data_IF_802726671238
#
_entry.id   IF_802726671238
#
_cell.length_a   1.000
_cell.length_b   1.000
_cell.length_c   1.000
_cell.angle_alpha   90.00
_cell.angle_beta   90.00
_cell.angle_gamma   90.00
#
_symmetry.space_group_name_H-M   'P 1'
#
loop_
_entity.id
_entity.type
_entity.pdbx_description
1 polymer ?
#
# COMPACT_ATOMS: atom_id res chain seq x y z
N UNK A 1 -9.61 5.40 -5.93
CA UNK A 1 -10.34 4.18 -6.06
C UNK A 1 -9.74 3.41 -4.95
N UNK A 2 -10.72 2.76 -5.05
CA UNK A 2 -10.47 1.11 -3.82
C UNK A 2 -9.96 -0.12 -4.99
N UNK A 3 -9.23 -0.96 -4.55
CA UNK A 3 -9.14 -2.16 -5.78
C UNK A 3 -9.16 -3.09 -4.42
N UNK A 4 -10.07 -4.39 -4.57
CA UNK A 4 -10.13 -5.58 -3.78
C UNK A 4 -9.09 -6.66 -4.02
N UNK A 5 -8.69 -6.77 -5.28
CA UNK A 5 -7.81 -7.20 -5.89
C UNK A 5 -7.06 -7.35 -7.06
N UNK A 6 -5.63 -6.94 -6.86
CA UNK A 6 -4.65 -6.08 -7.85
C UNK A 6 -4.26 -7.27 -8.81
N UNK A 7 -4.62 -8.32 -8.87
CA UNK A 7 -4.57 -9.27 -10.30
C UNK A 7 -5.33 -9.02 -10.69
N UNK A 8 -6.64 -7.81 -10.69
CA UNK A 8 -7.42 -8.30 -11.86
C UNK A 8 -6.50 -6.68 -12.83
N UNK A 9 -5.76 -6.06 -12.82
CA UNK A 9 -4.83 -4.95 -13.58
C UNK A 9 -3.82 -5.81 -14.47
N UNK A 10 -3.46 -5.57 -15.75
CA UNK A 10 -2.67 -5.72 -15.91
C UNK A 10 -1.32 -4.97 -15.77
N UNK A 11 -0.41 -6.16 -16.04
CA UNK A 11 1.19 -5.74 -14.97
C UNK A 11 1.36 -4.03 -15.18
N UNK A 12 1.06 -3.69 -16.60
CA UNK A 12 1.76 -2.42 -16.95
C UNK A 12 1.01 -1.57 -16.42
N UNK A 13 -0.58 -1.41 -16.12
CA UNK A 13 -1.57 -0.64 -15.36
C UNK A 13 -1.10 -0.77 -14.27
N UNK A 14 -0.55 -1.82 -13.63
CA UNK A 14 -0.22 -1.71 -12.07
C UNK A 14 1.07 -0.53 -11.45
N UNK A 15 1.87 -0.99 -13.01
CA UNK A 15 2.96 -0.25 -12.52
C UNK A 15 2.77 1.58 -12.94
N UNK A 16 1.69 1.73 -13.49
CA UNK A 16 1.38 3.18 -14.09
C UNK A 16 0.51 4.04 -13.01
N UNK A 17 0.04 3.10 -12.19
CA UNK A 17 -0.91 3.34 -11.08
C UNK A 17 -0.59 3.46 -9.65
N UNK A 18 0.71 2.05 -9.55
CA UNK A 18 1.54 2.79 -8.30
C UNK A 18 2.68 3.75 -8.82
N UNK A 19 3.10 4.22 -9.69
CA UNK A 19 4.20 5.16 -10.17
C UNK A 19 3.75 6.45 -10.19
N UNK A 20 2.28 6.21 -9.95
CA UNK A 20 1.25 8.02 -10.20
C UNK A 20 0.31 8.29 -8.89
N UNK A 21 0.36 7.43 -7.78
CA UNK A 21 -0.88 6.87 -6.77
C UNK A 21 -0.06 8.11 -5.56
N UNK A 22 -0.38 9.19 -5.67
CA UNK A 22 0.13 10.07 -4.20
C UNK A 22 -0.37 9.04 -2.86
N UNK A 23 -1.58 8.71 -2.57
CA UNK A 23 -1.90 8.44 -1.68
C UNK A 23 -2.25 7.38 -1.69
N UNK A 24 -1.80 6.21 -0.38
CA UNK A 24 -1.99 4.93 -0.25
C UNK A 24 -2.70 4.54 1.25
N UNK A 25 -3.80 3.59 1.24
CA UNK A 25 -4.06 2.99 2.48
C UNK A 25 -4.29 1.35 2.17
N UNK A 26 -3.73 1.14 3.04
CA UNK A 26 -3.55 -0.81 2.70
C UNK A 26 -4.17 -1.55 4.09
N UNK A 27 -4.97 -2.65 3.84
CA UNK A 27 -5.70 -2.94 4.98
C UNK A 27 -4.15 -4.22 5.25
N UNK A 28 -4.84 -5.39 5.77
CA UNK A 28 -4.17 -6.49 5.84
C UNK A 28 -4.58 -7.50 4.18
N UNK A 29 -3.39 -7.36 3.71
CA UNK A 29 -3.25 -8.11 1.99
C UNK A 29 -2.25 -9.44 1.86
N UNK A 30 -2.92 -10.07 0.95
CA UNK A 30 -1.96 -11.45 0.93
C UNK A 30 -0.35 -11.42 0.36
N UNK A 31 0.34 -12.33 0.39
CA UNK A 31 1.85 -12.35 -0.15
C UNK A 31 1.75 -11.74 -1.00
N UNK A 32 1.13 -11.84 -2.57
CA UNK A 32 1.41 -11.75 -3.90
C UNK A 32 1.63 -9.90 -3.83
N UNK A 33 0.27 -9.20 -2.93
CA UNK A 33 0.16 -7.35 -2.86
C UNK A 33 1.58 -7.17 -1.94
N UNK A 34 1.68 -7.78 -1.04
CA UNK A 34 2.28 -7.32 0.14
C UNK A 34 3.86 -7.20 -0.19
N UNK A 35 4.50 -7.99 -1.09
CA UNK A 35 5.88 -7.60 -1.84
C UNK A 35 5.73 -6.31 -2.78
N UNK A 36 4.50 -6.02 -3.53
CA UNK A 36 4.33 -4.68 -3.96
C UNK A 36 4.65 -3.72 -3.05
N UNK A 37 3.64 -3.82 -2.08
CA UNK A 37 3.41 -2.75 -1.47
C UNK A 37 4.96 -2.25 -0.07
N UNK A 38 5.34 -3.43 0.06
CA UNK A 38 6.63 -3.25 0.92
C UNK A 38 7.73 -2.99 0.25
N UNK A 39 7.68 -2.74 -0.83
CA UNK A 39 8.41 -1.89 -1.81
C UNK A 39 8.08 -0.69 -1.93
N UNK A 40 6.95 -0.18 -2.01
CA UNK A 40 6.61 1.07 -2.53
C UNK A 40 6.35 1.75 -1.41
N UNK A 41 6.18 1.23 0.13
CA UNK A 41 6.34 1.82 1.32
C UNK A 41 7.91 1.22 2.35
N UNK A 42 8.74 0.69 1.97
CA UNK A 42 9.83 0.76 1.72
C UNK A 42 10.49 2.52 2.58
N UNK A 43 11.33 2.83 3.62
CA UNK A 43 11.94 1.44 4.48
C UNK A 43 10.90 1.58 5.54
N UNK A 44 9.86 1.63 6.01
CA UNK A 44 8.97 1.46 6.90
C UNK A 44 8.65 0.09 7.05
N UNK A 45 7.61 -0.04 6.24
CA UNK A 45 7.15 -1.37 5.89
C UNK A 45 7.99 -2.50 5.17
N UNK A 46 7.46 -3.86 6.10
CA UNK A 46 8.44 -5.06 5.58
C UNK A 46 6.85 -5.96 4.62
N UNK A 47 7.42 -6.83 3.73
CA UNK A 47 5.89 -8.07 3.41
C UNK A 47 5.45 -8.89 4.93
N UNK A 48 6.00 -9.08 6.11
CA UNK A 48 5.37 -9.63 6.77
C UNK A 48 4.36 -8.35 7.32
N UNK A 49 4.92 -7.50 7.87
CA UNK A 49 4.04 -6.34 8.26
C UNK A 49 2.67 -5.91 7.80
N UNK A 50 2.56 -6.26 6.23
CA UNK A 50 1.14 -6.30 5.63
C UNK A 50 0.52 -7.87 6.06
N UNK A 51 1.13 -9.30 5.73
CA UNK A 51 0.71 -10.52 6.31
C UNK A 51 0.04 -10.38 7.77
N UNK A 52 0.40 -9.41 9.00
CA UNK A 52 0.27 -9.66 10.18
C UNK A 52 -0.36 -8.78 10.50
N UNK A 53 -0.84 -7.69 9.95
CA UNK A 53 -1.60 -6.43 9.79
C UNK A 53 -2.65 -6.78 10.32
N UNK A 54 -3.10 -6.71 11.79
CA UNK A 54 -4.57 -6.94 12.59
C UNK A 54 -6.18 -6.13 12.25
N UNK A 55 -7.23 -7.28 12.43
CA UNK A 55 -8.25 -6.38 11.99
C UNK A 55 -8.36 -4.88 12.29
N UNK A 56 -9.02 -3.96 11.48
CA UNK A 56 -9.43 -2.45 12.24
C UNK A 56 -7.51 -1.40 12.25
N UNK A 57 -6.69 -2.13 12.09
CA UNK A 57 -5.45 -1.28 11.50
C UNK A 57 -5.33 -1.50 10.05
N UNK A 58 -4.62 -0.27 9.90
CA UNK A 58 -4.02 0.50 8.16
C UNK A 58 -2.82 0.81 8.52
N UNK A 59 -2.58 0.44 7.02
CA UNK A 59 -0.76 1.42 6.58
C UNK A 59 -1.20 2.77 5.60
N UNK A 60 -0.53 3.51 5.37
CA UNK A 60 -0.43 4.72 5.25
C UNK A 60 0.68 5.06 4.50
N UNK A 61 -0.01 6.01 3.20
CA UNK A 61 1.67 7.17 2.68
C UNK A 61 0.18 8.13 1.83
N UNK A 62 0.60 9.08 2.87
CA UNK A 62 -0.34 10.46 2.41
C UNK A 62 0.34 11.38 1.55
N UNK A 63 -0.77 11.78 0.75
CA UNK A 63 0.27 12.93 -0.29
C UNK A 63 -0.17 14.40 0.89
N UNK A 64 0.48 14.90 1.73
CA UNK A 64 0.36 16.35 2.38
C UNK A 64 1.03 17.26 1.48
N UNK A 65 0.27 18.39 1.45
CA UNK A 65 0.65 19.42 0.24
C UNK A 65 1.07 19.30 -0.77
N UNK A 66 1.08 18.10 -1.49
CA UNK A 66 1.78 17.89 -2.72
C UNK A 66 3.15 17.03 -2.04
N UNK A 67 3.38 16.62 -1.34
CA UNK A 67 4.66 15.59 -1.05
C UNK A 67 4.40 14.14 -0.20
N UNK A 68 4.78 13.25 -0.26
CA UNK A 68 4.65 11.91 0.00
C UNK A 68 5.01 11.94 1.83
N UNK A 69 4.19 11.63 2.66
CA UNK A 69 4.33 11.46 3.46
C UNK A 69 5.42 10.03 3.58
N UNK A 70 6.03 9.99 4.79
CA UNK A 70 6.79 8.34 5.40
C UNK A 70 5.81 7.51 5.66
N UNK A 71 5.54 6.64 5.73
CA UNK A 71 4.86 5.27 5.97
C UNK A 71 4.26 5.46 7.01
N UNK A 72 3.33 5.15 7.44
CA UNK A 72 2.71 5.12 9.03
C UNK A 72 1.71 4.08 9.26
N UNK A 73 1.12 3.78 10.63
CA UNK A 73 0.08 3.09 10.61
C UNK A 73 -1.32 4.05 11.32
N UNK A 74 -2.68 3.48 11.27
CA UNK A 74 -3.82 4.16 11.69
C UNK A 74 -4.45 3.09 11.96
N UNK A 75 -5.59 3.13 12.59
CA UNK A 75 -7.01 2.75 13.08
C UNK A 75 -7.78 3.18 12.52
N UNK A 76 -8.80 2.15 12.24
CA UNK A 76 -10.37 2.66 11.08
C UNK A 76 -10.95 2.26 12.38
#
# INVERSE_FOLDING_TARGET
>A
MAHQYMAQLDQDIKSAVLGNVGTIITFRIGTEDSMLMAKEMYPEFDVVDFLNLPNYKIYLKLMIDGKPSNPFSGVT
#
